data_IF_752496821322
#
_entry.id   IF_752496821322
#
_cell.length_a   1.000
_cell.length_b   1.000
_cell.length_c   1.000
_cell.angle_alpha   90.00
_cell.angle_beta   90.00
_cell.angle_gamma   90.00
#
_symmetry.space_group_name_H-M   'P 1'
#
loop_
_entity.id
_entity.type
_entity.pdbx_description
1 polymer ?
#
# COMPACT_ATOMS: atom_id res chain seq x y z
N UNK A 1 -4.10 9.49 -13.08
CA UNK A 1 -3.50 8.45 -11.96
C UNK A 1 -4.35 7.32 -11.71
N UNK A 2 -3.86 6.29 -11.41
CA UNK A 2 -4.31 4.86 -11.48
C UNK A 2 -3.97 4.92 -9.88
N UNK A 3 -5.35 4.44 -8.94
CA UNK A 3 -5.93 3.73 -7.74
C UNK A 3 -5.71 1.90 -7.92
N UNK A 4 -4.48 1.72 -7.66
CA UNK A 4 -4.36 0.30 -7.18
C UNK A 4 -4.76 -0.22 -5.57
N UNK A 5 -5.47 -1.33 -5.74
CA UNK A 5 -5.90 -1.98 -4.56
C UNK A 5 -5.83 -3.46 -4.65
N UNK A 6 -4.90 -4.11 -3.79
CA UNK A 6 -4.14 -5.35 -3.43
C UNK A 6 -5.73 -5.65 -2.50
N UNK A 7 -6.09 -6.51 -2.77
CA UNK A 7 -7.11 -7.28 -1.87
C UNK A 7 -7.58 -9.37 -2.03
N UNK A 8 -7.13 -9.62 -0.93
CA UNK A 8 -7.30 -10.78 -0.59
C UNK A 8 -8.45 -11.15 0.91
N UNK A 9 -9.28 -11.94 0.77
CA UNK A 9 -10.38 -12.16 1.36
C UNK A 9 -11.10 -11.10 1.95
N UNK A 10 -11.28 -9.87 1.04
CA UNK A 10 -12.12 -8.71 1.25
C UNK A 10 -13.39 -8.94 1.73
N UNK A 11 -13.60 -8.21 3.35
CA UNK A 11 -15.45 -8.02 3.29
C UNK A 11 -15.61 -6.48 3.24
N UNK A 12 -17.12 -5.93 3.20
CA UNK A 12 -17.49 -4.75 2.53
C UNK A 12 -17.04 -3.70 2.72
N UNK A 13 -15.70 -3.59 3.40
CA UNK A 13 -15.04 -2.39 3.36
C UNK A 13 -14.24 -1.95 1.95
N UNK A 14 -14.19 -2.87 1.12
CA UNK A 14 -13.89 -2.61 -0.13
C UNK A 14 -14.75 -1.86 -0.89
N UNK A 15 -16.39 -2.47 -0.70
CA UNK A 15 -17.16 -1.61 -1.44
C UNK A 15 -17.26 -0.30 -0.96
N UNK A 16 -16.85 0.13 0.23
CA UNK A 16 -16.83 1.80 0.30
C UNK A 16 -15.64 1.97 0.38
N UNK A 17 -14.33 1.74 0.31
CA UNK A 17 -13.26 2.04 -0.36
C UNK A 17 -13.55 2.70 -2.13
N UNK A 18 -14.39 1.74 -2.73
CA UNK A 18 -14.55 1.96 -4.11
C UNK A 18 -15.70 2.58 -4.50
N UNK A 19 -16.49 3.34 -3.58
CA UNK A 19 -17.41 4.11 -3.55
C UNK A 19 -16.65 5.44 -3.14
N UNK A 20 -16.05 5.97 -1.89
CA UNK A 20 -15.45 6.60 -2.16
C UNK A 20 -14.18 7.48 -3.03
N UNK A 21 -13.92 6.42 -4.04
CA UNK A 21 -12.44 6.52 -4.77
C UNK A 21 -13.25 7.13 -6.04
N UNK A 22 -14.30 6.24 -6.32
CA UNK A 22 -15.41 6.59 -7.96
C UNK A 22 -15.59 7.90 -8.17
N UNK A 23 -16.09 8.62 -7.17
CA UNK A 23 -16.41 10.35 -7.48
C UNK A 23 -14.69 11.08 -7.96
N UNK A 24 -13.73 10.66 -7.84
CA UNK A 24 -12.36 11.37 -8.21
C UNK A 24 -11.76 10.84 -9.39
N UNK A 25 -12.85 10.00 -9.95
CA UNK A 25 -12.63 10.20 -12.26
C UNK A 25 -11.49 9.39 -12.29
N UNK A 26 -10.38 9.16 -11.64
CA UNK A 26 -9.54 7.85 -11.28
C UNK A 26 -9.94 6.67 -11.93
N UNK A 27 -8.61 6.14 -12.19
CA UNK A 27 -8.77 4.58 -12.95
C UNK A 27 -8.44 3.97 -11.52
N UNK A 28 -9.33 2.61 -11.18
CA UNK A 28 -9.47 1.73 -10.34
C UNK A 28 -8.46 0.62 -10.60
N UNK A 29 -7.62 -0.15 -10.08
CA UNK A 29 -7.37 -1.48 -10.21
C UNK A 29 -7.16 -2.54 -8.82
N UNK A 30 -7.63 -3.24 -9.05
CA UNK A 30 -8.47 -4.10 -7.84
C UNK A 30 -7.78 -5.33 -8.50
N UNK A 31 -6.71 -5.84 -7.30
CA UNK A 31 -5.76 -7.18 -7.35
C UNK A 31 -6.24 -8.33 -6.83
N UNK A 32 -7.48 -8.86 -6.82
CA UNK A 32 -7.91 -9.79 -6.17
C UNK A 32 -6.81 -11.13 -6.17
N UNK A 33 -6.26 -11.42 -5.06
CA UNK A 33 -5.27 -11.79 -4.96
C UNK A 33 -5.90 -13.55 -4.27
N UNK A 34 -6.44 -13.96 -5.00
CA UNK A 34 -6.67 -15.40 -4.77
C UNK A 34 -7.44 -15.60 -3.99
N UNK A 35 -8.68 -14.72 -3.56
CA UNK A 35 -9.72 -14.95 -2.60
C UNK A 35 -10.48 -15.88 -2.19
N UNK A 36 -11.00 -16.20 -1.72
CA UNK A 36 -12.30 -17.24 -1.58
C UNK A 36 -13.71 -16.98 -2.44
N UNK A 37 -14.45 -17.99 -2.46
CA UNK A 37 -15.43 -17.84 -3.68
C UNK A 37 -16.43 -17.16 -3.26
N UNK A 38 -16.37 -16.99 -1.78
CA UNK A 38 -17.36 -15.91 -0.77
C UNK A 38 -17.52 -14.84 -1.40
N UNK A 39 -15.90 -14.18 -1.65
CA UNK A 39 -15.96 -13.01 -2.28
C UNK A 39 -16.44 -12.32 -3.53
N UNK A 40 -16.28 -13.31 -4.38
CA UNK A 40 -17.22 -13.05 -5.91
C UNK A 40 -17.76 -11.78 -5.56
N UNK A 41 -18.93 -12.09 -4.74
CA UNK A 41 -19.93 -11.45 -4.38
C UNK A 41 -19.15 -9.36 -4.39
N UNK A 42 -18.50 -9.40 -3.59
CA UNK A 42 -17.67 -8.25 -3.68
C UNK A 42 -17.22 -7.75 -4.97
N UNK A 43 -16.22 -8.41 -5.65
CA UNK A 43 -15.79 -8.22 -6.38
C UNK A 43 -16.83 -7.99 -7.87
N UNK A 44 -17.72 -8.51 -7.78
CA UNK A 44 -18.81 -8.60 -8.77
C UNK A 44 -19.78 -6.94 -8.84
N UNK A 45 -19.90 -6.69 -7.47
CA UNK A 45 -20.28 -5.37 -6.97
C UNK A 45 -19.29 -4.29 -7.51
N UNK A 46 -17.70 -4.51 -7.35
CA UNK A 46 -17.12 -3.36 -7.93
C UNK A 46 -16.53 -3.31 -9.29
N UNK A 47 -16.95 -4.23 -10.34
CA UNK A 47 -16.65 -4.54 -11.54
C UNK A 47 -16.93 -3.78 -12.30
N UNK A 48 -17.85 -2.73 -11.90
CA UNK A 48 -18.49 -1.54 -12.76
C UNK A 48 -17.93 -0.30 -12.60
N UNK A 49 -16.80 0.00 -11.68
CA UNK A 49 -15.83 0.98 -11.54
C UNK A 49 -14.66 1.03 -11.36
N UNK A 50 -14.49 -0.62 -11.40
CA UNK A 50 -12.92 -0.91 -11.41
C UNK A 50 -12.51 -1.86 -12.08
N UNK A 51 -10.88 -1.67 -12.58
CA UNK A 51 -10.40 -3.22 -13.29
C UNK A 51 -10.57 -4.73 -12.47
N UNK A 52 -10.70 -5.52 -12.43
CA UNK A 52 -10.43 -6.62 -11.52
C UNK A 52 -9.46 -7.57 -12.12
N UNK A 53 -8.30 -7.65 -11.95
CA UNK A 53 -7.41 -8.97 -11.93
C UNK A 53 -7.69 -9.86 -10.98
N UNK A 54 -7.47 -11.49 -11.56
CA UNK A 54 -7.09 -11.83 -10.48
C UNK A 54 -6.25 -12.88 -10.13
N UNK A 55 -5.78 -13.41 -9.25
CA UNK A 55 -4.87 -14.38 -9.34
C UNK A 55 -5.54 -15.98 -8.78
N UNK A 56 -5.26 -16.85 -9.17
CA UNK A 56 -5.57 -17.95 -9.44
C UNK A 56 -5.25 -18.36 -7.27
N UNK A 57 -4.72 -18.47 -6.65
CA UNK A 57 -3.92 -18.29 -5.61
C UNK A 57 -3.57 -17.27 -4.43
N UNK A 58 -3.56 -17.30 -3.44
CA UNK A 58 -2.62 -16.23 -2.97
C UNK A 58 -1.25 -15.92 -2.98
N UNK A 59 -1.01 -15.01 -3.64
CA UNK A 59 0.56 -14.95 -3.77
C UNK A 59 1.56 -14.10 -3.11
N UNK A 60 0.33 -13.03 -2.22
CA UNK A 60 0.86 -11.96 -1.07
C UNK A 60 1.13 -10.52 -2.16
N UNK A 61 0.52 -9.83 -0.71
CA UNK A 61 0.44 -8.63 -1.12
C UNK A 61 1.61 -8.04 -2.39
N UNK A 62 2.58 -7.82 -1.80
CA UNK A 62 3.71 -7.30 -2.61
C UNK A 62 3.58 -7.33 -4.20
N UNK A 63 2.95 -9.21 -4.71
CA UNK A 63 2.74 -10.02 -5.85
C UNK A 63 1.76 -9.09 -6.53
N UNK A 64 0.78 -9.04 -5.60
CA UNK A 64 -0.71 -8.34 -5.92
C UNK A 64 -0.69 -6.78 -6.83
N UNK A 65 0.60 -6.35 -5.50
CA UNK A 65 1.26 -4.92 -5.89
C UNK A 65 1.97 -4.45 -7.66
N UNK A 66 2.84 -5.62 -7.80
CA UNK A 66 3.43 -6.09 -8.90
C UNK A 66 2.43 -6.02 -10.06
N UNK A 67 1.52 -6.96 -10.14
CA UNK A 67 0.11 -7.35 -10.66
C UNK A 67 -0.50 -6.39 -11.38
N UNK A 68 -1.02 -5.17 -10.90
CA UNK A 68 -1.76 -3.57 -10.50
C UNK A 68 -0.71 -2.99 -11.03
N UNK A 69 0.47 -3.00 -10.99
CA UNK A 69 1.64 -1.76 -11.97
C UNK A 69 1.98 -2.65 -13.07
N UNK A 70 1.89 -3.87 -13.34
CA UNK A 70 2.22 -4.60 -14.94
C UNK A 70 0.33 -4.50 -15.52
N UNK A 71 -0.15 -4.82 -15.13
CA UNK A 71 -1.62 -4.21 -15.65
C UNK A 71 -1.54 -2.60 -16.08
N UNK A 72 -1.20 -1.76 -14.96
CA UNK A 72 -1.30 -0.20 -15.80
C UNK A 72 0.00 -0.01 -17.26
N UNK A 73 1.04 -0.78 -16.67
CA UNK A 73 1.70 -0.80 -17.72
C UNK A 73 1.46 -1.13 -19.31
N UNK A 74 0.75 -2.57 -19.13
CA UNK A 74 -0.04 -3.14 -20.55
C UNK A 74 -1.06 -2.38 -21.04
N UNK A 75 -1.87 -1.77 -20.18
CA UNK A 75 -3.30 -1.70 -20.66
C UNK A 75 -3.67 0.32 -20.63
N UNK A 76 -2.84 0.53 -19.41
CA UNK A 76 -3.24 2.24 -18.65
C UNK A 76 -1.76 3.42 -19.32
N UNK A 77 -2.17 4.13 -19.61
CA UNK A 77 -1.03 5.16 -19.97
C UNK A 77 -1.54 6.95 -19.00
N UNK A 78 -1.37 6.61 -17.63
CA UNK A 78 -0.95 7.92 -16.75
C UNK A 78 0.79 7.65 -15.88
N UNK A 79 0.06 8.77 -15.61
CA UNK A 79 1.48 9.79 -14.91
C UNK A 79 1.20 9.36 -13.46
N UNK A 80 0.43 9.10 -12.98
CA UNK A 80 0.54 8.66 -11.46
C UNK A 80 -0.01 7.33 -11.08
N UNK A 81 0.60 6.54 -9.76
CA UNK A 81 0.20 5.33 -9.11
C UNK A 81 0.30 5.28 -7.71
N UNK A 82 -1.17 5.58 -6.75
CA UNK A 82 -1.32 5.17 -5.81
C UNK A 82 -2.08 4.00 -5.63
N UNK A 83 -1.02 3.62 -4.43
CA UNK A 83 -1.62 2.38 -3.65
C UNK A 83 -2.50 2.43 -2.57
N UNK A 84 -3.97 1.76 -2.40
CA UNK A 84 -4.57 2.33 -1.48
C UNK A 84 -5.09 0.69 -0.94
N UNK A 85 -5.26 0.30 0.47
CA UNK A 85 -5.56 -0.61 1.12
C UNK A 85 -6.93 -0.89 0.75
N UNK A 86 -7.48 -2.12 1.16
CA UNK A 86 -8.70 -2.47 1.15
C UNK A 86 -9.43 -2.84 2.20
N UNK A 87 -9.01 -2.16 3.18
CA UNK A 87 -9.60 -1.77 4.64
C UNK A 87 -10.98 -1.05 4.81
N UNK A 88 -10.62 0.25 3.94
CA UNK A 88 -10.92 1.20 4.34
C UNK A 88 -10.17 2.05 5.87
N UNK A 89 -8.94 2.22 5.94
CA UNK A 89 -8.39 2.24 7.18
C UNK A 89 -7.56 4.18 6.57
N UNK A 90 -8.14 4.49 5.62
CA UNK A 90 -7.79 5.42 4.34
C UNK A 90 -8.84 6.57 4.29
N UNK A 91 -8.90 7.99 5.27
CA UNK A 91 -9.64 8.32 4.92
C UNK A 91 -9.52 9.09 3.33
N UNK A 92 -10.59 9.72 2.97
CA UNK A 92 -10.81 10.29 1.55
C UNK A 92 -9.71 11.29 0.87
N UNK A 93 -10.17 12.28 2.25
CA UNK A 93 -9.92 13.35 2.30
C UNK A 93 -7.86 13.40 2.64
N UNK A 94 -7.52 12.12 3.26
CA UNK A 94 -5.98 11.89 3.00
C UNK A 94 -5.65 11.29 2.17
N UNK A 95 -6.19 10.48 1.03
CA UNK A 95 -5.74 10.08 0.01
C UNK A 95 -5.69 11.26 -1.25
N UNK A 96 -6.32 12.11 -0.99
CA UNK A 96 -6.45 13.52 -1.65
C UNK A 96 -5.21 13.87 -1.75
N UNK A 97 -5.11 14.39 -0.43
CA UNK A 97 -3.69 15.52 0.07
C UNK A 97 -2.39 14.13 -0.26
N UNK A 98 -2.19 13.26 -0.32
CA UNK A 98 -1.30 12.76 -0.89
C UNK A 98 -1.33 12.50 -2.30
N UNK A 99 -2.50 12.39 -3.00
CA UNK A 99 -2.29 13.15 -4.39
C UNK A 99 -1.79 14.34 -4.97
N UNK A 100 -2.58 15.61 -4.36
CA UNK A 100 -1.86 16.54 -4.46
C UNK A 100 -0.93 16.92 -4.29
N UNK A 101 0.07 16.50 -2.91
CA UNK A 101 1.23 16.10 -2.37
C UNK A 101 2.29 15.87 -3.73
N UNK A 102 1.96 14.80 -4.67
CA UNK A 102 2.28 14.30 -5.68
C UNK A 102 2.22 14.80 -6.88
N UNK A 103 1.19 15.99 -7.06
CA UNK A 103 1.49 16.36 -8.20
C UNK A 103 2.13 17.74 -7.91
N UNK A 104 2.21 18.06 -6.79
CA UNK A 104 3.37 19.44 -6.42
C UNK A 104 5.15 18.86 -6.20
N UNK A 105 4.89 17.66 -6.76
CA UNK A 105 6.03 16.65 -6.04
C UNK A 105 6.14 15.18 -7.24
N UNK A 106 6.48 15.28 -8.13
CA UNK A 106 6.23 13.71 -8.98
C UNK A 106 7.12 13.05 -9.12
N UNK A 107 8.19 13.96 -8.99
CA UNK A 107 9.58 12.82 -8.85
C UNK A 107 10.04 12.25 -7.63
N UNK A 108 8.84 12.98 -6.66
CA UNK A 108 9.07 11.61 -5.37
C UNK A 108 8.47 10.95 -4.88
N UNK A 109 8.67 10.23 -4.04
CA UNK A 109 7.95 8.90 -3.48
C UNK A 109 7.13 9.51 -2.21
N UNK A 110 5.56 9.78 -2.20
CA UNK A 110 4.72 10.33 -1.61
C UNK A 110 4.11 9.05 -0.49
N UNK A 111 4.16 9.13 0.67
CA UNK A 111 3.97 8.66 1.81
C UNK A 111 2.93 8.85 2.67
N UNK A 112 1.52 8.22 2.35
CA UNK A 112 0.93 8.66 3.77
C UNK A 112 1.02 8.43 4.89
N UNK A 113 1.86 9.06 6.36
CA UNK A 113 2.11 8.08 7.13
C UNK A 113 0.71 8.44 8.15
N UNK A 114 0.59 7.25 8.83
CA UNK A 114 0.03 8.12 10.34
C UNK A 114 0.46 8.31 11.25
N UNK A 115 -0.30 9.32 12.47
CA UNK A 115 0.31 9.39 13.51
C UNK A 115 -0.04 8.65 14.74
N UNK A 116 1.44 8.49 14.88
CA UNK A 116 1.08 7.02 16.57
C UNK A 116 0.82 7.55 17.65
N UNK A 117 0.79 8.79 17.53
CA UNK A 117 0.97 9.82 19.39
C UNK A 117 -0.71 9.25 19.80
N UNK A 118 -1.51 9.20 19.04
CA UNK A 118 -3.26 8.59 19.49
C UNK A 118 -2.96 7.50 20.66
N UNK A 119 -3.77 7.64 21.58
CA UNK A 119 -4.21 6.47 22.59
C UNK A 119 -5.22 5.44 21.79
N UNK A 120 -5.34 5.44 20.58
CA UNK A 120 -6.70 4.38 19.53
C UNK A 120 -5.29 3.86 18.76
N UNK A 121 -4.51 4.06 19.11
CA UNK A 121 -3.22 2.84 18.20
C UNK A 121 -3.06 1.66 18.98
N UNK A 122 -3.07 0.47 18.47
CA UNK A 122 -2.95 -0.37 19.15
C UNK A 122 -1.16 -0.38 19.68
N UNK A 123 -1.30 -1.18 21.29
CA UNK A 123 0.37 -0.82 21.43
C UNK A 123 1.67 -1.83 20.71
N UNK A 124 0.77 -2.78 19.63
CA UNK A 124 1.60 -3.98 18.63
C UNK A 124 1.80 -2.90 17.76
N UNK A 125 1.36 -2.47 17.02
CA UNK A 125 1.71 -1.73 16.00
C UNK A 125 1.99 -0.62 15.67
N UNK A 126 2.43 -0.12 17.65
CA UNK A 126 3.10 1.40 17.81
C UNK A 126 4.50 0.70 18.07
N UNK A 127 4.91 -0.50 18.80
CA UNK A 127 6.07 -0.97 18.84
C UNK A 127 6.30 -1.71 18.19
N UNK A 128 5.95 -2.36 16.99
CA UNK A 128 6.29 -2.86 15.72
C UNK A 128 6.84 -1.93 14.82
N UNK A 129 6.14 -0.49 14.47
CA UNK A 129 6.80 0.24 13.85
C UNK A 129 7.38 0.95 13.92
N UNK A 130 7.75 1.21 15.62
CA UNK A 130 8.72 1.89 16.10
C UNK A 130 9.74 1.25 15.64
N UNK A 131 9.75 -0.42 15.96
CA UNK A 131 11.60 -1.28 16.19
C UNK A 131 11.46 -0.73 14.81
N UNK A 132 10.50 -1.65 13.60
CA UNK A 132 11.23 -1.16 12.22
C UNK A 132 11.56 -0.32 11.72
N UNK A 133 11.15 1.27 12.09
CA UNK A 133 11.47 2.36 11.73
C UNK A 133 12.78 2.67 12.41
N UNK A 134 13.64 2.40 13.58
CA UNK A 134 14.56 2.15 13.97
C UNK A 134 15.84 1.51 13.43
N UNK A 135 15.34 0.39 12.70
CA UNK A 135 16.24 -1.04 12.78
C UNK A 135 16.64 0.23 11.04
N UNK A 136 15.47 0.13 10.19
CA UNK A 136 15.26 0.85 9.16
C UNK A 136 16.39 2.06 8.76
N UNK A 137 16.56 2.86 9.64
CA UNK A 137 17.23 4.31 9.93
C UNK A 137 18.69 3.58 9.86
N UNK A 138 19.23 2.84 10.87
CA UNK A 138 20.29 2.23 10.77
C UNK A 138 20.83 1.78 9.72
N UNK A 139 19.97 1.19 8.83
CA UNK A 139 20.73 -0.03 7.72
C UNK A 139 20.43 1.28 6.63
N UNK A 140 19.54 2.00 6.35
CA UNK A 140 19.65 2.99 4.86
C UNK A 140 19.97 4.62 5.39
N UNK A 141 20.15 4.91 6.76
CA UNK A 141 20.94 6.33 7.32
C UNK A 141 19.65 7.20 7.06
N UNK A 142 18.32 6.89 6.68
CA UNK A 142 17.43 8.03 6.41
C UNK A 142 15.91 7.46 7.76
N UNK A 143 15.75 8.19 7.95
CA UNK A 143 14.55 8.57 8.88
C UNK A 143 12.93 8.63 8.11
N UNK A 144 12.10 7.78 8.42
CA UNK A 144 10.48 7.40 8.03
C UNK A 144 9.87 7.32 9.00
N UNK A 145 8.84 7.97 8.74
CA UNK A 145 8.09 8.08 10.24
C UNK A 145 6.97 6.86 10.69
N UNK A 146 6.49 6.68 9.22
CA UNK A 146 5.83 5.15 9.16
C UNK A 146 6.47 4.29 7.81
N UNK A 147 7.32 3.16 8.00
CA UNK A 147 7.67 2.44 7.27
C UNK A 147 6.55 1.35 6.67
N UNK A 148 5.63 1.78 7.18
CA UNK A 148 4.43 0.35 7.01
C UNK A 148 3.59 0.75 6.33
N UNK A 149 3.30 1.85 6.15
CA UNK A 149 1.75 2.45 5.62
C UNK A 149 1.61 2.08 4.18
N UNK A 150 0.48 1.52 4.10
CA UNK A 150 0.31 0.90 2.44
C UNK A 150 -0.38 2.41 1.40
N UNK A 151 -0.39 3.43 2.06
CA UNK A 151 -0.38 4.98 1.43
C UNK A 151 0.61 5.20 0.71
N UNK A 152 0.56 4.90 -0.81
CA UNK A 152 1.89 5.87 -1.30
C UNK A 152 1.30 6.13 -2.64
N UNK A 153 1.93 6.85 -3.07
CA UNK A 153 1.94 7.48 -4.26
C UNK A 153 3.32 7.93 -4.73
N UNK A 154 3.19 7.37 -6.56
CA UNK A 154 4.72 7.68 -6.95
C UNK A 154 4.08 7.77 -8.90
N UNK A 155 5.37 8.40 -9.41
CA UNK A 155 5.04 8.80 -11.09
C UNK A 155 5.14 7.36 -11.51
N UNK A 156 4.68 7.02 -12.67
CA UNK A 156 4.52 5.84 -13.70
C UNK A 156 5.71 5.63 -13.88
N UNK A 157 6.84 6.72 -14.35
CA UNK A 157 7.77 6.93 -15.09
C UNK A 157 8.92 5.22 -13.78
N UNK A 158 8.68 4.91 -12.72
CA UNK A 158 8.88 3.91 -11.72
C UNK A 158 8.88 2.62 -12.18
N UNK A 159 7.86 2.49 -12.97
CA UNK A 159 7.64 1.22 -12.86
C UNK A 159 8.62 -0.11 -13.50
N UNK A 160 9.50 0.09 -14.10
CA UNK A 160 10.17 -0.77 -14.49
C UNK A 160 10.80 -0.90 -13.37
N UNK A 161 11.36 -0.35 -12.18
CA UNK A 161 12.14 -0.04 -11.03
C UNK A 161 10.72 -0.94 -10.05
N UNK A 162 9.85 -0.76 -9.89
CA UNK A 162 8.70 -1.36 -8.86
C UNK A 162 8.71 -2.90 -9.23
N UNK A 163 8.43 -3.17 -10.63
CA UNK A 163 8.42 -4.42 -10.95
C UNK A 163 10.10 -5.44 -10.90
N UNK A 164 11.07 -4.70 -10.56
CA UNK A 164 12.15 -5.41 -10.31
C UNK A 164 12.27 -5.57 -8.71
N UNK A 165 11.67 -5.00 -7.67
CA UNK A 165 12.07 -4.77 -6.95
C UNK A 165 11.03 -6.52 -6.03
N UNK A 166 12.73 -6.82 -5.24
CA UNK A 166 12.15 -8.33 -4.39
C UNK A 166 11.33 -8.06 -3.21
N UNK A 167 10.46 -9.55 -3.10
CA UNK A 167 9.55 -9.20 -1.91
C UNK A 167 8.15 -9.58 -2.84
N UNK A 168 7.67 -10.37 -2.30
CA UNK A 168 5.90 -11.11 -2.88
C UNK A 168 5.13 -10.66 -1.90
N UNK A 169 5.13 -10.61 0.16
CA UNK A 169 4.36 -10.26 0.57
C UNK A 169 4.55 -8.79 1.57
N UNK A 170 4.46 -9.00 2.86
CA UNK A 170 4.55 -6.89 2.90
C UNK A 170 6.21 -6.95 3.12
N UNK A 171 6.79 -7.52 2.77
CA UNK A 171 8.11 -7.25 2.40
C UNK A 171 8.79 -6.42 1.65
N UNK A 172 7.47 -6.18 0.06
CA UNK A 172 7.93 -5.39 -0.88
C UNK A 172 8.00 -4.21 -0.78
N UNK A 173 7.02 -3.43 0.49
CA UNK A 173 6.69 -2.33 0.61
C UNK A 173 8.15 -1.67 1.22
N UNK A 174 8.98 -2.59 2.19
CA UNK A 174 10.25 -1.87 2.48
C UNK A 174 10.91 -1.67 1.82
N UNK A 175 11.21 -3.11 0.76
CA UNK A 175 12.45 -3.46 0.18
C UNK A 175 11.53 -1.96 -1.59
N UNK A 176 10.71 -2.08 -1.46
CA UNK A 176 10.25 -0.33 -2.12
C UNK A 176 11.10 0.44 -1.57
N UNK A 177 11.28 0.93 0.25
CA UNK A 177 11.93 2.50 0.11
C UNK A 177 13.01 2.01 0.14
N UNK A 178 13.69 1.30 0.52
CA UNK A 178 15.11 0.86 0.24
C UNK A 178 15.58 1.35 -1.27
N UNK A 179 14.74 1.00 -2.35
CA UNK A 179 14.98 1.29 -3.78
C UNK A 179 14.89 2.55 -4.25
N UNK A 180 14.06 3.10 -3.30
CA UNK A 180 13.57 4.17 -3.98
C UNK A 180 14.65 5.19 -2.94
N UNK A 181 15.55 4.91 -1.87
CA UNK A 181 16.79 5.36 -1.55
C UNK A 181 18.16 5.46 -1.76
N UNK A 182 17.98 3.90 -2.80
CA UNK A 182 19.12 3.80 -3.08
C UNK A 182 19.33 4.48 -4.46
N UNK A 183 18.08 4.41 -5.10
CA UNK A 183 18.27 5.18 -6.54
C UNK A 183 18.73 7.13 -6.19
N UNK A 184 18.59 7.57 -5.12
CA UNK A 184 17.77 8.76 -4.48
C UNK A 184 17.13 9.57 -5.52
N UNK A 185 16.21 8.90 -5.28
CA UNK A 185 14.52 9.39 -5.53
C UNK A 185 14.15 10.23 -3.62
N UNK A 186 13.78 11.69 -4.00
CA UNK A 186 13.11 12.23 -2.75
C UNK A 186 11.77 11.06 -1.97
N UNK A 187 11.92 11.27 -0.79
CA UNK A 187 10.64 10.46 -0.15
C UNK A 187 9.93 11.73 0.94
N UNK A 188 8.86 12.30 0.25
CA UNK A 188 8.02 12.77 1.23
C UNK A 188 7.00 12.34 2.26
N UNK A 189 6.56 12.50 3.20
CA UNK A 189 5.69 12.18 4.05
C UNK A 189 4.61 13.21 4.04
N UNK A 190 3.12 12.73 4.12
CA UNK A 190 2.00 13.21 4.28
C UNK A 190 1.55 13.18 5.95
N UNK A 191 1.23 13.74 6.45
CA UNK A 191 0.75 13.38 7.72
C UNK A 191 -0.82 13.00 7.19
N UNK A 192 -1.55 11.90 7.91
CA UNK A 192 -2.59 11.31 7.56
C UNK A 192 -3.49 11.14 9.23
N UNK A 193 -4.58 10.61 9.08
CA UNK A 193 -5.37 10.18 10.20
C UNK A 193 -5.20 8.39 10.13
N UNK A 194 -5.18 8.36 11.45
CA UNK A 194 -4.92 6.60 12.12
C UNK A 194 -6.56 7.04 12.34
N UNK A 195 -7.22 5.50 11.22
CA UNK A 195 -8.56 4.56 11.65
C UNK A 195 -8.43 3.37 12.20
N UNK A 196 -8.53 2.73 13.29
CA UNK A 196 -8.81 1.57 13.43
C UNK A 196 -10.17 1.51 13.75
N UNK A 197 -10.84 0.44 13.17
CA UNK A 197 -12.24 -0.31 13.86
C UNK A 197 -12.84 -0.56 15.34
N UNK A 198 -11.40 -1.33 15.41
CA UNK A 198 -11.03 -1.94 16.31
C UNK A 198 -9.71 -2.02 17.31
N UNK A 199 -9.74 -1.95 18.55
CA UNK A 199 -7.92 -1.98 19.52
C UNK A 199 -7.47 -3.47 19.30
N UNK A 200 -7.93 -4.76 18.67
CA UNK A 200 -7.45 -5.43 18.19
C UNK A 200 -6.86 -5.50 16.68
N UNK A 201 -6.74 -4.49 15.94
CA UNK A 201 -6.78 -4.59 14.65
C UNK A 201 -7.09 -6.10 13.64
N UNK A 202 -8.51 -6.64 14.04
CA UNK A 202 -8.72 -8.41 13.80
C UNK A 202 -9.04 -8.33 12.34
N UNK A 203 -9.30 -7.04 11.38
CA UNK A 203 -9.31 -7.34 10.11
C UNK A 203 -7.72 -7.66 9.04
N UNK A 204 -6.68 -7.32 9.82
CA UNK A 204 -5.51 -7.52 9.46
C UNK A 204 -4.66 -9.07 9.06
N UNK A 205 -4.76 -9.27 7.94
CA UNK A 205 -3.76 -10.61 7.34
C UNK A 205 -2.53 -10.71 7.83
N UNK A 206 -1.63 -9.61 8.25
CA UNK A 206 -0.55 -9.69 8.83
C UNK A 206 -0.12 -10.81 10.12
N UNK A 207 0.64 -11.82 9.61
CA UNK A 207 1.30 -12.83 10.70
C UNK A 207 2.49 -12.06 11.48
N UNK A 208 2.18 -11.38 13.24
CA UNK A 208 3.11 -10.61 13.42
C UNK A 208 4.62 -11.42 13.49
N UNK A 209 4.74 -12.97 13.75
CA UNK A 209 6.56 -13.60 13.68
C UNK A 209 6.94 -13.33 12.86
N UNK A 210 6.11 -14.24 11.52
CA UNK A 210 6.21 -14.96 10.34
C UNK A 210 6.73 -13.49 9.12
N UNK A 211 5.73 -12.70 9.01
CA UNK A 211 5.72 -11.69 7.99
C UNK A 211 6.98 -10.46 8.70
N UNK A 212 7.10 -10.52 9.96
CA UNK A 212 8.23 -9.49 10.77
C UNK A 212 9.54 -9.83 10.11
N UNK A 213 10.05 -11.50 10.76
CA UNK A 213 10.81 -11.80 10.30
C UNK A 213 11.29 -12.07 8.72
N UNK A 214 10.13 -12.04 7.72
CA UNK A 214 10.58 -11.64 6.39
C UNK A 214 10.76 -10.27 6.03
N UNK A 215 10.64 -9.33 6.39
CA UNK A 215 10.41 -7.93 6.74
C UNK A 215 11.97 -7.85 7.22
N UNK A 216 12.32 -8.19 8.16
CA UNK A 216 14.21 -7.73 8.67
C UNK A 216 14.68 -8.44 8.10
N UNK A 217 14.55 -9.97 7.29
CA UNK A 217 15.29 -10.47 6.43
C UNK A 217 16.04 -9.07 5.04
N UNK A 218 14.63 -8.97 4.49
CA UNK A 218 14.51 -7.93 3.23
C UNK A 218 15.42 -6.59 3.96
N UNK A 219 15.27 -6.10 5.49
CA UNK A 219 15.87 -4.93 5.80
C UNK A 219 16.98 -5.36 5.56
N UNK A 220 17.76 -5.98 6.07
CA UNK A 220 19.25 -6.48 6.54
C UNK A 220 19.81 -6.71 5.41
N UNK A 221 19.24 -7.32 3.84
CA UNK A 221 19.71 -8.15 2.87
C UNK A 221 20.02 -6.37 1.97
N UNK A 222 21.87 -6.88 1.62
CA UNK A 222 22.45 -5.75 1.03
C UNK A 222 22.24 -5.63 -0.62
#
# INVERSE_FOLDING_TARGET
MVVVIPAYNPDYHLIDVINNLKDLKYKIVVVNDGSNKDCNKIFNKISKYAYIVNHNTNMGKGMAMKTGIKYIKDNLNEDGIIFVDADNQHDIEDIKNVINAFYNNPDSLILGCRLFNNKEVPIRSKIGNNITKKVFKLVTKTYISDTQTGLRCMNSKYIPMLLNIPGDRYEYEISMLKEFIKNKIDIKEVKIKTIYEDKKNSTSHFKTIKDSYIIYKALLKR
#
